data_IF_834775048191
#
_entry.id   IF_834775048191
#
_cell.length_a   1.000
_cell.length_b   1.000
_cell.length_c   1.000
_cell.angle_alpha   90.00
_cell.angle_beta   90.00
_cell.angle_gamma   90.00
#
_symmetry.space_group_name_H-M   'P 1'
#
loop_
_entity.id
_entity.type
_entity.pdbx_description
1 polymer ?
#
# COMPACT_ATOMS: atom_id res chain seq x y z
N UNK A 1 12.74 12.73 37.68
CA UNK A 1 11.83 11.54 37.58
C UNK A 1 12.39 11.00 35.99
N UNK A 2 13.29 10.04 35.83
CA UNK A 2 13.60 9.85 34.32
C UNK A 2 12.45 9.02 33.73
N UNK A 3 11.64 9.57 32.79
CA UNK A 3 10.87 8.47 31.97
C UNK A 3 11.40 7.09 31.43
N UNK A 4 11.71 6.23 31.52
CA UNK A 4 12.09 5.19 31.08
C UNK A 4 11.30 5.15 29.83
N UNK A 5 11.45 5.71 28.12
CA UNK A 5 10.87 5.75 27.17
C UNK A 5 11.06 4.37 26.43
N UNK A 6 11.43 3.46 27.09
CA UNK A 6 11.58 1.98 25.95
C UNK A 6 9.97 1.88 26.60
N UNK A 7 9.08 1.94 27.51
CA UNK A 7 8.00 1.39 27.80
C UNK A 7 6.74 2.09 27.72
N UNK A 8 6.94 3.18 26.60
CA UNK A 8 6.04 4.15 26.15
C UNK A 8 5.13 2.88 24.67
N UNK A 9 4.11 3.30 24.66
CA UNK A 9 3.13 2.70 23.43
C UNK A 9 3.82 2.96 22.40
N UNK A 10 4.54 4.20 22.14
CA UNK A 10 4.43 4.83 20.74
C UNK A 10 6.39 3.83 20.77
N UNK A 11 7.19 3.89 21.46
CA UNK A 11 8.35 3.28 21.40
C UNK A 11 8.68 1.87 20.82
N UNK A 12 7.34 0.68 21.20
CA UNK A 12 6.68 -0.16 21.23
C UNK A 12 6.45 -0.72 19.58
N UNK A 13 5.50 0.36 19.13
CA UNK A 13 5.20 0.58 17.98
C UNK A 13 6.34 0.69 16.76
N UNK A 14 7.41 1.45 17.53
CA UNK A 14 8.22 1.84 16.45
C UNK A 14 9.44 1.19 16.66
N UNK A 15 10.16 0.98 17.53
CA UNK A 15 11.70 0.33 17.59
C UNK A 15 11.73 -1.13 18.47
N UNK A 16 11.02 -1.65 18.46
CA UNK A 16 10.91 -3.50 19.15
C UNK A 16 10.80 -4.11 18.64
N UNK A 17 11.28 -5.35 18.89
CA UNK A 17 11.25 -7.12 18.06
C UNK A 17 11.59 -6.77 16.34
N UNK A 18 12.73 -5.54 16.01
CA UNK A 18 13.31 -5.64 13.95
C UNK A 18 14.03 -6.51 14.27
N UNK A 19 14.39 -7.46 13.25
CA UNK A 19 15.75 -7.77 12.42
C UNK A 19 16.75 -7.09 11.75
N UNK A 20 18.08 -6.95 11.94
CA UNK A 20 18.80 -6.11 11.32
C UNK A 20 18.34 -6.25 9.66
N UNK A 21 18.18 -7.37 9.28
CA UNK A 21 17.47 -7.16 7.61
C UNK A 21 16.51 -6.02 7.49
N UNK A 22 16.09 -6.06 8.80
CA UNK A 22 14.18 -5.42 8.27
C UNK A 22 14.34 -3.87 8.08
N UNK A 23 15.83 -3.29 9.52
CA UNK A 23 15.87 -2.14 9.12
C UNK A 23 17.41 -1.69 8.18
N UNK A 24 17.79 -2.25 7.23
CA UNK A 24 19.02 -2.29 6.69
C UNK A 24 17.96 -1.46 5.27
N UNK A 25 16.72 -3.18 4.96
CA UNK A 25 15.59 -2.69 3.81
C UNK A 25 14.90 -1.43 3.97
N UNK A 26 14.14 -1.18 4.81
CA UNK A 26 13.46 -0.48 5.29
C UNK A 26 13.96 1.26 4.88
N UNK A 27 15.32 1.47 5.70
CA UNK A 27 15.62 2.25 5.76
C UNK A 27 16.01 2.65 4.12
N UNK A 28 16.63 1.42 3.18
CA UNK A 28 17.00 1.56 1.84
C UNK A 28 15.75 2.39 0.92
N UNK A 29 14.41 1.26 1.26
CA UNK A 29 13.17 2.06 0.93
C UNK A 29 12.83 2.94 0.92
N UNK A 30 13.17 4.06 2.09
CA UNK A 30 13.17 5.91 1.96
C UNK A 30 13.93 6.34 2.01
N UNK A 31 15.43 5.80 1.79
CA UNK A 31 16.39 6.56 1.01
C UNK A 31 15.98 6.77 -0.41
N UNK A 32 14.93 5.78 -1.18
CA UNK A 32 14.57 5.69 -2.55
C UNK A 32 13.58 6.87 -2.60
N UNK A 33 13.00 6.65 -2.15
CA UNK A 33 12.06 7.53 -1.96
C UNK A 33 12.50 9.45 -2.13
N UNK A 34 13.11 9.32 -1.04
CA UNK A 34 13.80 10.77 -1.01
C UNK A 34 14.72 10.99 -1.97
N UNK A 35 15.88 9.94 -2.81
CA UNK A 35 16.38 10.14 -3.58
C UNK A 35 15.71 10.45 -4.66
N UNK A 36 14.30 10.03 -5.37
CA UNK A 36 13.37 10.42 -6.41
C UNK A 36 13.09 11.77 -6.26
N UNK A 37 12.40 12.00 -5.15
CA UNK A 37 12.40 14.09 -4.84
C UNK A 37 14.04 14.42 -5.07
N UNK A 38 14.98 14.14 -4.80
CA UNK A 38 16.48 14.93 -4.98
C UNK A 38 16.53 14.71 -6.45
N UNK A 39 16.46 14.32 -7.02
CA UNK A 39 16.77 14.20 -8.47
C UNK A 39 15.51 14.83 -9.11
N UNK A 40 14.56 14.89 -8.97
CA UNK A 40 12.93 15.55 -9.64
C UNK A 40 12.37 16.23 -9.04
N UNK A 41 12.79 17.31 -8.04
CA UNK A 41 11.99 18.21 -7.07
C UNK A 41 11.01 18.59 -7.22
N UNK A 42 10.22 18.25 -8.09
CA UNK A 42 8.37 19.26 -8.71
C UNK A 42 7.39 18.70 -7.24
N UNK A 43 7.21 17.46 -7.02
CA UNK A 43 6.23 17.28 -6.23
C UNK A 43 6.83 16.39 -4.79
N UNK A 44 6.36 17.64 -3.87
CA UNK A 44 7.12 17.45 -2.03
C UNK A 44 6.00 16.42 -1.87
N UNK A 45 4.85 16.18 -2.42
CA UNK A 45 3.19 15.37 -2.32
C UNK A 45 3.71 13.96 -2.58
N UNK A 46 4.00 14.26 -3.57
CA UNK A 46 4.77 12.71 -4.18
C UNK A 46 5.66 12.17 -2.99
N UNK A 47 6.80 12.70 -2.63
CA UNK A 47 7.85 12.20 -1.33
C UNK A 47 6.92 12.10 0.11
N UNK A 48 6.22 12.69 0.44
CA UNK A 48 5.39 12.52 1.54
C UNK A 48 4.06 11.25 1.25
N UNK A 49 3.78 11.23 -0.11
CA UNK A 49 3.11 9.65 0.00
C UNK A 49 4.02 8.23 -0.27
N UNK A 50 4.99 8.65 -0.59
CA UNK A 50 6.50 7.72 -0.99
C UNK A 50 6.32 7.19 0.27
N UNK A 51 7.19 8.25 1.09
CA UNK A 51 7.89 7.42 2.71
C UNK A 51 6.78 7.09 3.41
N UNK A 52 5.32 7.88 3.47
CA UNK A 52 4.36 7.44 4.30
C UNK A 52 4.08 6.28 3.74
N UNK A 53 3.76 5.77 2.71
CA UNK A 53 3.27 4.99 2.22
C UNK A 53 4.32 3.43 2.72
N UNK A 54 5.71 3.66 2.21
CA UNK A 54 6.29 2.75 2.18
C UNK A 54 6.65 2.27 4.07
N UNK A 55 6.04 3.47 5.27
CA UNK A 55 6.23 3.31 6.46
C UNK A 55 5.15 2.76 6.75
N UNK A 56 3.96 2.98 6.11
CA UNK A 56 2.53 1.86 6.42
C UNK A 56 2.25 0.91 6.20
N UNK A 57 3.15 0.31 4.71
CA UNK A 57 3.27 -1.25 4.66
C UNK A 57 4.22 -1.88 5.58
N UNK A 58 5.38 -1.53 5.81
CA UNK A 58 6.36 -1.48 7.03
C UNK A 58 5.85 -1.67 8.27
N UNK A 59 5.16 -1.24 8.95
CA UNK A 59 4.47 -1.13 10.30
C UNK A 59 3.50 -2.36 9.75
N UNK A 60 2.63 -2.23 8.84
CA UNK A 60 2.19 -3.46 8.73
C UNK A 60 2.25 -4.59 8.03
N UNK A 61 3.13 -4.84 7.80
CA UNK A 61 3.78 -6.63 7.68
C UNK A 61 4.44 -6.71 8.89
N UNK A 62 4.72 -5.78 9.85
CA UNK A 62 5.12 -6.15 11.01
C UNK A 62 3.69 -6.06 12.48
N UNK A 63 2.57 -6.14 11.64
CA UNK A 63 1.06 -6.07 12.50
C UNK A 63 0.78 -5.14 13.26
N UNK A 64 1.50 -3.99 13.45
CA UNK A 64 1.57 -2.94 14.34
C UNK A 64 0.48 -1.80 13.68
N UNK A 65 -0.24 -1.13 14.75
CA UNK A 65 -1.37 -0.64 14.81
C UNK A 65 -1.01 1.14 14.34
N UNK A 66 0.02 1.58 14.06
CA UNK A 66 0.54 2.68 13.59
C UNK A 66 0.62 2.58 12.18
N UNK A 67 0.95 1.61 11.41
CA UNK A 67 0.36 1.63 10.33
C UNK A 67 -0.28 2.15 9.79
N UNK A 68 -1.93 2.21 10.25
CA UNK A 68 -2.90 3.21 9.95
C UNK A 68 -2.89 4.95 9.91
N UNK A 69 -1.77 5.30 10.86
CA UNK A 69 -1.42 6.38 10.96
C UNK A 69 -0.64 7.03 9.74
N UNK A 70 0.47 5.98 9.08
CA UNK A 70 1.21 6.33 8.13
C UNK A 70 0.21 6.25 7.04
N UNK A 71 -0.87 5.14 7.04
CA UNK A 71 -1.45 5.19 5.70
C UNK A 71 -2.62 6.12 5.42
N UNK A 72 -3.19 6.81 7.21
CA UNK A 72 -3.90 7.95 6.24
C UNK A 72 -3.17 8.79 5.91
N UNK A 73 -1.86 9.32 6.11
CA UNK A 73 -1.11 10.29 5.86
C UNK A 73 -0.69 9.92 4.56
N UNK A 74 -0.59 8.79 3.88
CA UNK A 74 -0.30 8.44 2.36
C UNK A 74 -1.31 8.42 1.70
N UNK A 75 -2.86 8.06 2.31
CA UNK A 75 -4.20 7.62 1.40
C UNK A 75 -4.49 8.92 0.92
N UNK A 76 -4.37 10.35 1.92
CA UNK A 76 -4.51 11.55 2.37
C UNK A 76 -3.83 12.20 0.89
N UNK A 77 -2.49 12.31 1.00
CA UNK A 77 -1.50 12.66 -0.31
C UNK A 77 -2.00 11.96 -1.81
N UNK A 78 -2.23 10.35 -1.82
CA UNK A 78 -2.39 9.84 -2.94
C UNK A 78 -4.12 10.59 -3.26
N UNK A 79 -4.88 10.51 -2.93
CA UNK A 79 -6.53 11.09 -3.17
C UNK A 79 -6.04 12.13 -3.79
N UNK A 80 -4.92 12.98 -3.02
CA UNK A 80 -4.88 14.47 -3.91
C UNK A 80 -3.96 14.14 -5.48
N UNK A 81 -3.12 13.45 -5.13
CA UNK A 81 -2.26 12.93 -6.85
C UNK A 81 -3.20 12.55 -7.40
N UNK A 82 -4.09 11.46 -6.80
CA UNK A 82 -5.10 10.99 -8.17
C UNK A 82 -5.86 11.64 -8.49
N UNK A 83 -5.93 12.88 -8.12
CA UNK A 83 -7.22 13.69 -8.50
C UNK A 83 -6.54 14.89 -9.40
N UNK A 84 -5.24 15.31 -9.49
CA UNK A 84 -4.44 16.48 -10.09
C UNK A 84 -4.08 15.25 -11.69
N UNK A 85 -3.95 14.31 -11.02
CA UNK A 85 -3.27 13.44 -12.68
C UNK A 85 -4.30 12.51 -13.13
N UNK A 86 -6.09 13.07 -12.94
CA UNK A 86 -7.05 12.68 -13.48
C UNK A 86 -6.99 11.07 -13.48
N UNK A 87 -6.67 10.66 -12.59
CA UNK A 87 -6.59 9.03 -12.42
C UNK A 87 -7.88 8.51 -11.27
N UNK A 88 -8.77 8.53 -11.95
CA UNK A 88 -10.25 8.71 -11.55
C UNK A 88 -10.48 6.97 -10.21
N UNK A 89 -10.27 6.24 -10.83
CA UNK A 89 -9.99 4.81 -10.46
C UNK A 89 -9.15 4.70 -9.30
N UNK A 90 -8.04 5.08 -9.05
CA UNK A 90 -7.26 5.61 -8.13
C UNK A 90 -7.97 5.95 -6.95
N UNK A 91 -8.74 7.25 -7.50
CA UNK A 91 -9.29 8.82 -6.54
C UNK A 91 -10.07 7.98 -5.99
N UNK A 92 -11.04 7.00 -6.18
CA UNK A 92 -12.09 6.42 -5.58
C UNK A 92 -11.46 5.39 -4.51
N UNK A 93 -10.63 4.41 -5.19
CA UNK A 93 -10.09 3.62 -4.54
C UNK A 93 -9.35 4.32 -2.95
N UNK A 94 -8.65 5.55 -3.12
CA UNK A 94 -7.83 6.38 -2.24
C UNK A 94 -8.69 6.83 -1.55
N UNK A 95 -10.28 7.38 -1.36
CA UNK A 95 -11.78 7.72 -0.52
C UNK A 95 -11.73 6.22 0.58
N UNK A 96 -12.01 5.45 -0.53
CA UNK A 96 -12.00 3.67 0.14
C UNK A 96 -10.99 3.69 1.32
N UNK A 97 -9.78 3.76 1.03
CA UNK A 97 -8.36 3.65 1.83
C UNK A 97 -8.59 4.46 3.25
N UNK A 98 -8.40 5.99 3.09
CA UNK A 98 -9.01 7.23 4.05
C UNK A 98 -10.16 6.69 5.21
N UNK A 99 -11.58 6.09 4.23
CA UNK A 99 -12.14 5.18 5.34
C UNK A 99 -11.96 4.15 6.40
N UNK A 100 -11.44 3.28 5.33
CA UNK A 100 -11.06 2.10 6.24
C UNK A 100 -9.81 2.32 6.84
N UNK A 101 -8.81 3.52 7.04
CA UNK A 101 -7.51 3.65 8.19
C UNK A 101 -8.55 3.11 9.74
N UNK A 102 -9.21 4.63 9.73
CA UNK A 102 -10.13 4.53 11.35
C UNK A 102 -10.87 3.13 11.53
N UNK A 103 -11.10 2.22 10.40
CA UNK A 103 -11.53 0.94 10.50
C UNK A 103 -10.53 -0.11 11.39
N UNK A 104 -9.67 -0.06 10.28
CA UNK A 104 -8.22 -1.15 10.39
C UNK A 104 -8.00 -0.73 12.04
N UNK A 105 -7.14 0.90 12.20
CA UNK A 105 -6.96 0.74 13.68
C UNK A 105 -8.10 0.15 14.57
N UNK A 106 -9.15 0.32 14.38
CA UNK A 106 -10.19 -0.04 15.68
C UNK A 106 -9.75 -1.79 15.41
N UNK A 107 -9.96 -2.34 14.54
CA UNK A 107 -10.48 -3.78 14.33
C UNK A 107 -8.53 -4.53 14.88
N UNK A 108 -7.30 -3.72 14.40
CA UNK A 108 -6.54 -4.63 14.95
C UNK A 108 -5.82 -4.09 16.33
N UNK A 109 -7.00 -3.07 17.48
CA UNK A 109 -6.29 -3.19 18.95
C UNK A 109 -7.08 -4.21 19.43
N UNK A 110 -8.11 -4.69 18.88
CA UNK A 110 -8.96 -5.43 19.09
C UNK A 110 -8.71 -7.62 18.86
N UNK A 111 -7.99 -7.66 17.51
CA UNK A 111 -7.29 -9.01 17.33
C UNK A 111 -6.67 -8.31 16.95
N UNK A 112 -5.26 -9.70 17.97
CA UNK A 112 -3.98 -9.85 17.96
C UNK A 112 -3.41 -10.50 17.06
N UNK A 113 -4.07 -11.77 16.53
CA UNK A 113 -3.55 -12.64 15.63
C UNK A 113 -3.47 -12.63 14.41
N UNK A 114 -3.11 -12.90 13.14
CA UNK A 114 -2.98 -12.61 11.82
C UNK A 114 -4.29 -14.23 11.52
N UNK A 115 -4.99 -14.32 10.49
CA UNK A 115 -6.13 -15.38 9.97
C UNK A 115 -5.84 -15.96 8.54
N UNK A 116 -5.71 -17.37 8.56
CA UNK A 116 -5.71 -17.63 7.26
C UNK A 116 -6.97 -18.97 6.71
N UNK A 117 -6.88 -18.09 5.53
CA UNK A 117 -8.25 -19.14 4.71
C UNK A 117 -7.61 -20.93 4.81
N UNK A 118 -8.34 -21.64 4.57
CA UNK A 118 -8.06 -22.88 4.40
C UNK A 118 -7.77 -22.78 2.62
N UNK A 119 -7.24 -24.22 2.32
CA UNK A 119 -6.63 -23.93 0.78
C UNK A 119 -7.43 -24.26 0.10
N UNK A 120 -8.78 -24.37 0.21
CA UNK A 120 -9.92 -24.38 -0.51
C UNK A 120 -10.42 -23.06 -0.68
N UNK A 121 -11.13 -22.49 0.23
CA UNK A 121 -11.51 -21.29 0.53
C UNK A 121 -10.40 -20.01 -0.14
N UNK A 122 -9.03 -20.30 0.33
CA UNK A 122 -8.12 -19.44 -0.64
C UNK A 122 -8.11 -19.30 -2.11
N UNK A 123 -8.30 -20.54 -2.98
CA UNK A 123 -8.64 -20.86 -4.21
C UNK A 123 -10.08 -20.15 -4.72
N UNK A 124 -11.36 -20.54 -3.70
CA UNK A 124 -12.14 -19.53 -4.42
C UNK A 124 -12.31 -17.90 -3.69
N UNK A 125 -11.64 -17.56 -3.33
CA UNK A 125 -11.10 -16.01 -3.43
C UNK A 125 -10.39 -15.70 -4.47
N UNK A 126 -9.48 -16.50 -4.62
CA UNK A 126 -8.76 -15.97 -6.25
C UNK A 126 -9.28 -16.15 -7.21
N UNK A 127 -10.07 -17.24 -7.59
CA UNK A 127 -11.40 -17.32 -8.25
C UNK A 127 -12.08 -15.72 -8.83
N UNK A 128 -12.40 -15.92 -7.51
CA UNK A 128 -13.71 -15.04 -7.25
C UNK A 128 -13.15 -13.28 -7.72
N UNK A 129 -11.73 -13.27 -7.12
CA UNK A 129 -11.19 -12.06 -7.41
C UNK A 129 -10.89 -11.94 -8.65
N UNK A 130 -10.45 -12.74 -9.56
CA UNK A 130 -10.10 -12.92 -11.01
C UNK A 130 -11.38 -12.47 -11.77
N UNK A 131 -12.81 -13.37 -11.24
CA UNK A 131 -14.22 -13.33 -12.14
C UNK A 131 -14.38 -11.63 -12.00
N UNK A 132 -14.35 -11.55 -10.44
CA UNK A 132 -14.40 -9.63 -9.98
C UNK A 132 -14.39 -9.23 -10.92
N UNK A 133 -12.83 -8.59 -10.94
CA UNK A 133 -12.04 -8.09 -12.11
C UNK A 133 -12.58 -8.10 -13.33
N UNK A 134 -12.80 -9.36 -14.14
CA UNK A 134 -13.21 -9.54 -15.69
C UNK A 134 -13.94 -8.72 -15.47
N UNK A 135 -15.53 -8.96 -14.81
CA UNK A 135 -16.70 -8.25 -14.48
C UNK A 135 -16.72 -6.73 -14.52
N UNK A 136 -15.23 -6.38 -13.62
CA UNK A 136 -15.01 -4.71 -13.45
C UNK A 136 -14.51 -4.41 -14.48
N UNK A 137 -13.86 -5.14 -15.61
CA UNK A 137 -12.90 -4.78 -16.48
C UNK A 137 -13.85 -4.14 -17.54
N UNK A 138 -14.71 -5.42 -17.83
CA UNK A 138 -16.05 -5.30 -18.77
C UNK A 138 -16.79 -3.90 -18.39
N UNK A 139 -17.57 -3.36 -17.57
CA UNK A 139 -18.06 -2.53 -17.12
C UNK A 139 -17.81 -1.17 -17.11
N UNK A 140 -16.17 -0.71 -16.79
CA UNK A 140 -15.01 -0.04 -17.07
C UNK A 140 -14.90 -0.01 -18.67
N UNK A 141 -14.46 -1.06 -19.16
CA UNK A 141 -14.53 -0.36 -20.99
C UNK A 141 -15.99 0.11 -21.64
N UNK A 142 -16.86 -0.62 -21.16
CA UNK A 142 -18.45 -0.10 -22.10
C UNK A 142 -18.44 1.55 -21.45
N UNK A 143 -17.26 2.23 -20.34
CA UNK A 143 -17.75 3.55 -20.12
C UNK A 143 -16.26 4.48 -20.45
N UNK A 144 -16.11 4.03 -21.88
CA UNK A 144 -14.68 4.12 -22.25
C UNK A 144 -13.78 4.73 -21.70
N UNK A 145 -12.81 4.40 -20.60
CA UNK A 145 -12.15 4.64 -19.84
C UNK A 145 -10.63 4.26 -20.35
N UNK A 146 -9.54 5.05 -20.55
CA UNK A 146 -8.33 5.07 -21.13
C UNK A 146 -7.52 3.37 -20.75
N UNK A 147 -7.89 2.95 -19.92
CA UNK A 147 -6.69 2.13 -19.35
C UNK A 147 -8.03 0.80 -18.58
N UNK A 148 -8.88 0.61 -19.14
CA UNK A 148 -10.15 0.07 -18.24
C UNK A 148 -9.65 -1.24 -17.66
N UNK A 149 -8.77 -1.77 -18.18
CA UNK A 149 -8.06 -3.12 -17.62
C UNK A 149 -7.60 -3.19 -16.27
N UNK A 150 -6.31 -1.65 -16.28
CA UNK A 150 -6.02 -0.97 -14.88
C UNK A 150 -6.66 -0.81 -14.12
N UNK A 151 -7.61 0.32 -14.40
CA UNK A 151 -8.35 0.71 -13.63
C UNK A 151 -9.40 -0.15 -12.97
N UNK A 152 -9.62 -1.21 -13.25
CA UNK A 152 -10.59 -2.52 -12.56
C UNK A 152 -9.55 -3.09 -11.66
N UNK A 153 -8.32 -3.10 -12.36
CA UNK A 153 -7.31 -4.32 -10.69
C UNK A 153 -7.18 -2.72 -9.63
N UNK A 154 -7.03 -1.57 -9.84
CA UNK A 154 -6.68 -0.85 -9.03
C UNK A 154 -8.46 -0.69 -8.32
N UNK A 155 -9.22 -0.83 -8.69
CA UNK A 155 -10.51 -0.55 -7.95
C UNK A 155 -10.70 -1.77 -7.04
N UNK A 156 -11.10 -3.01 -8.24
CA UNK A 156 -12.02 -4.23 -7.81
C UNK A 156 -10.93 -4.99 -7.11
N UNK A 157 -9.95 -5.67 -7.19
CA UNK A 157 -8.37 -6.34 -6.64
C UNK A 157 -8.05 -5.63 -5.14
N UNK A 158 -7.79 -4.46 -5.22
CA UNK A 158 -7.28 -3.27 -4.37
C UNK A 158 -8.52 -3.33 -3.03
N UNK A 159 -9.77 -3.45 -3.53
CA UNK A 159 -10.86 -3.20 -2.46
C UNK A 159 -10.74 -4.00 -1.66
N UNK A 160 -10.49 -5.58 -2.51
CA UNK A 160 -10.62 -7.17 -1.56
C UNK A 160 -9.26 -7.20 -0.83
N UNK A 161 -8.18 -6.58 -1.47
CA UNK A 161 -7.14 -6.82 -0.96
C UNK A 161 -7.08 -5.86 0.29
N UNK A 162 -7.62 -5.07 0.59
CA UNK A 162 -7.75 -3.75 1.57
C UNK A 162 -8.73 -4.09 2.20
N UNK A 163 -9.71 -5.04 2.69
CA UNK A 163 -10.75 -5.61 3.15
C UNK A 163 -10.16 -6.96 3.77
N UNK A 164 -9.36 -7.67 3.47
CA UNK A 164 -9.09 -8.54 4.00
C UNK A 164 -7.52 -8.31 4.67
N UNK A 165 -7.11 -7.22 4.41
CA UNK A 165 -5.18 -6.60 4.82
C UNK A 165 -6.37 -6.19 6.74
N UNK A 166 -7.23 -5.41 6.77
CA UNK A 166 -8.50 -4.57 8.00
C UNK A 166 -8.77 -5.96 8.83
N UNK A 167 -9.04 -7.21 7.64
CA UNK A 167 -9.45 -8.34 8.22
C UNK A 167 -8.17 -9.27 9.23
N UNK A 168 -6.88 -8.52 8.88
CA UNK A 168 -5.86 -9.74 9.55
C UNK A 168 -5.65 -10.74 8.53
N UNK A 169 -6.35 -11.45 7.22
CA UNK A 169 -6.28 -12.14 6.62
C UNK A 169 -4.51 -12.37 5.81
N UNK A 170 -4.14 -13.40 5.73
CA UNK A 170 -2.59 -13.46 5.15
C UNK A 170 -2.38 -13.28 4.11
N UNK A 171 -3.80 -14.24 2.85
CA UNK A 171 -4.04 -13.72 1.42
C UNK A 171 -4.23 -12.23 0.75
N UNK A 172 -4.48 -11.78 1.90
CA UNK A 172 -4.26 -10.03 1.61
C UNK A 172 -2.89 -9.69 0.38
N UNK A 173 -1.87 -9.87 1.17
CA UNK A 173 -0.28 -9.90 0.43
C UNK A 173 -0.14 -10.47 -0.87
N UNK A 174 -0.42 -11.06 -1.41
CA UNK A 174 -1.22 -11.68 -2.59
C UNK A 174 -1.74 -11.21 -3.46
N UNK A 175 -2.50 -10.46 -3.18
CA UNK A 175 -3.58 -9.54 -4.39
C UNK A 175 -3.00 -8.27 -3.95
N UNK A 176 -1.75 -7.86 -2.91
CA UNK A 176 -1.07 -6.46 -2.76
C UNK A 176 -0.31 -6.81 -3.89
N UNK A 177 0.66 -8.10 -4.11
CA UNK A 177 1.25 -8.43 -5.27
C UNK A 177 0.58 -8.06 -6.63
N UNK A 178 0.04 -8.34 -6.90
CA UNK A 178 -0.54 -8.50 -8.31
C UNK A 178 -0.98 -6.50 -8.43
N UNK A 179 -1.94 -6.02 -7.05
CA UNK A 179 -2.02 -4.56 -7.57
C UNK A 179 -0.99 -3.58 -7.48
N UNK A 180 0.07 -3.84 -7.09
CA UNK A 180 1.86 -3.03 -6.75
C UNK A 180 1.80 -3.40 -8.23
N UNK A 181 2.73 -4.52 -8.73
CA UNK A 181 3.19 -4.71 -10.50
C UNK A 181 1.93 -3.88 -11.20
N UNK A 182 0.36 -3.91 -11.51
CA UNK A 182 -0.30 -3.16 -12.00
C UNK A 182 0.02 -1.63 -12.03
N UNK A 183 0.26 -1.37 -10.71
CA UNK A 183 0.53 0.01 -10.38
C UNK A 183 2.24 0.87 -11.01
N UNK A 184 2.81 -0.15 -10.75
CA UNK A 184 4.90 -0.03 -11.45
C UNK A 184 4.58 0.36 -12.82
N UNK A 185 3.56 -0.33 -13.58
CA UNK A 185 3.47 0.15 -14.75
C UNK A 185 2.36 0.85 -15.12
N UNK A 186 1.52 1.39 -14.60
CA UNK A 186 0.73 2.94 -14.57
C UNK A 186 1.57 3.83 -14.69
N UNK A 187 1.76 3.54 -13.30
CA UNK A 187 3.02 5.35 -13.04
C UNK A 187 3.88 4.99 -14.20
N UNK A 188 4.48 4.32 -14.68
CA UNK A 188 5.74 4.20 -15.89
C UNK A 188 5.23 4.78 -17.12
N UNK A 189 4.35 4.50 -17.38
CA UNK A 189 3.83 5.01 -18.20
C UNK A 189 2.93 6.13 -18.75
N UNK A 190 2.58 6.93 -17.53
CA UNK A 190 2.53 7.99 -16.99
C UNK A 190 3.73 9.12 -17.06
N UNK A 191 4.44 8.33 -16.79
CA UNK A 191 6.14 9.05 -16.18
C UNK A 191 6.46 9.22 -17.60
N UNK A 192 6.41 8.18 -18.70
CA UNK A 192 6.93 8.21 -19.78
C UNK A 192 5.93 9.19 -21.02
N UNK A 193 4.77 9.76 -20.37
CA UNK A 193 3.51 10.31 -21.28
C UNK A 193 4.40 11.67 -20.89
N UNK A 194 4.52 12.12 -20.05
CA UNK A 194 5.04 13.08 -19.26
C UNK A 194 6.21 13.49 -20.14
N UNK A 195 7.64 12.93 -20.15
CA UNK A 195 8.42 12.87 -20.69
C UNK A 195 8.86 13.22 -22.50
N UNK A 196 7.69 12.23 -22.58
CA UNK A 196 7.39 12.57 -24.21
C UNK A 196 6.48 13.63 -24.68
N UNK A 197 6.11 14.42 -23.98
CA UNK A 197 5.17 15.43 -24.14
C UNK A 197 3.57 15.26 -24.46
N UNK A 198 3.52 13.61 -24.42
CA UNK A 198 2.35 13.41 -25.00
C UNK A 198 0.78 13.74 -23.62
N UNK A 199 1.09 13.82 -22.65
CA UNK A 199 0.56 14.55 -21.82
C UNK A 199 1.50 15.50 -20.74
N UNK A 200 0.03 17.19 -20.90
CA UNK A 200 0.41 18.23 -20.02
C UNK A 200 -0.18 17.57 -18.54
N UNK A 201 -1.04 16.38 -18.30
CA UNK A 201 -1.59 16.18 -16.65
C UNK A 201 -0.58 15.38 -15.71
N UNK A 202 -0.87 16.16 -14.72
CA UNK A 202 0.34 15.72 -13.57
C UNK A 202 2.32 16.27 -13.58
N UNK A 203 2.77 15.46 -13.00
CA UNK A 203 4.14 15.92 -13.00
C UNK A 203 4.90 14.95 -12.89
N UNK A 204 6.12 15.07 -13.77
CA UNK A 204 7.53 13.63 -13.87
C UNK A 204 7.54 13.52 -12.10
N UNK A 205 7.77 14.13 -11.16
CA UNK A 205 8.34 13.88 -9.92
C UNK A 205 7.75 13.16 -9.32
N UNK A 206 5.82 13.51 -9.16
CA UNK A 206 4.72 12.65 -8.66
C UNK A 206 4.87 11.44 -9.03
N UNK A 207 4.98 11.34 -10.58
CA UNK A 207 4.77 10.06 -11.43
C UNK A 207 5.68 8.64 -10.86
N UNK A 208 7.22 9.32 -11.13
CA UNK A 208 8.10 8.80 -10.38
C UNK A 208 8.00 8.36 -9.04
N UNK A 209 7.91 9.18 -8.15
CA UNK A 209 7.23 8.78 -6.34
C UNK A 209 6.44 7.49 -6.72
N UNK A 210 5.34 7.35 -7.42
CA UNK A 210 4.49 6.28 -7.29
C UNK A 210 5.37 5.25 -8.17
N UNK A 211 5.79 5.45 -8.81
CA UNK A 211 6.95 3.99 -9.10
C UNK A 211 7.93 3.52 -7.91
N UNK A 212 8.00 4.43 -7.42
CA UNK A 212 9.23 4.27 -7.02
C UNK A 212 8.53 3.48 -5.10
N UNK A 213 7.41 4.01 -5.17
CA UNK A 213 6.12 3.66 -4.05
C UNK A 213 6.29 2.23 -4.17
N UNK A 214 5.63 2.45 -5.24
CA UNK A 214 4.71 0.84 -5.60
C UNK A 214 5.95 -0.32 -5.74
N UNK A 215 6.98 0.26 -6.51
CA UNK A 215 8.29 -1.20 -6.02
C UNK A 215 8.62 -0.83 -4.71
N UNK A 216 8.53 -0.24 -4.02
CA UNK A 216 8.73 -0.81 -2.57
C UNK A 216 8.14 -1.61 -1.64
N UNK A 217 6.66 -1.34 -2.07
CA UNK A 217 5.30 -1.81 -1.48
C UNK A 217 5.37 -3.63 -2.41
N UNK A 218 5.36 -3.88 -3.38
CA UNK A 218 5.90 -4.95 -4.43
C UNK A 218 6.65 -5.53 -3.91
N UNK A 219 8.01 -5.19 -3.72
CA UNK A 219 9.09 -5.31 -2.95
C UNK A 219 8.66 -6.42 -0.74
N UNK A 220 8.28 -5.12 -0.17
CA UNK A 220 7.43 -5.44 1.20
C UNK A 220 6.31 -6.90 0.92
N UNK A 221 5.38 -6.62 0.20
CA UNK A 221 4.23 -7.62 0.13
C UNK A 221 4.95 -8.93 -0.33
N UNK A 222 5.89 -8.94 -0.76
CA UNK A 222 6.49 -10.22 -0.74
C UNK A 222 7.27 -10.84 0.31
N UNK A 223 7.96 -9.87 0.64
CA UNK A 223 8.49 -10.19 2.49
C UNK A 223 7.22 -10.61 3.73
N UNK A 224 6.24 -9.94 3.18
CA UNK A 224 5.24 -9.73 4.58
C UNK A 224 4.20 -11.11 4.12
N UNK A 225 4.02 -11.75 3.32
CA UNK A 225 3.67 -12.69 3.26
C UNK A 225 4.38 -13.71 3.50
N UNK A 226 5.96 -13.91 4.35
CA UNK A 226 6.71 -15.10 4.98
C UNK A 226 6.51 -14.48 6.35
N UNK A 227 6.56 -13.01 6.57
CA UNK A 227 6.46 -12.37 8.14
C UNK A 227 4.96 -12.92 9.17
N UNK A 228 3.66 -12.68 7.98
CA UNK A 228 2.67 -13.01 8.28
C UNK A 228 2.16 -14.35 8.38
N UNK A 229 2.71 -15.13 7.94
CA UNK A 229 2.74 -16.84 7.18
C UNK A 229 3.89 -17.28 8.86
N UNK A 230 4.52 -16.58 9.42
CA UNK A 230 5.39 -17.62 10.37
C UNK A 230 5.01 -16.69 11.66
N UNK A 231 3.95 -16.50 11.99
CA UNK A 231 2.98 -15.72 12.91
C UNK A 231 3.97 -14.22 13.68
N UNK A 232 4.59 -13.80 13.08
CA UNK A 232 5.62 -12.73 13.27
C UNK A 232 5.18 -10.98 13.56
N UNK A 233 4.03 -10.61 12.82
CA UNK A 233 3.06 -10.44 12.86
C UNK A 233 1.97 -10.27 14.11
N UNK A 234 1.94 -11.23 14.27
CA UNK A 234 0.93 -11.18 15.70
C UNK A 234 1.23 -10.31 16.81
N UNK A 235 0.31 -9.96 17.48
CA UNK A 235 0.68 -9.50 18.92
C UNK A 235 0.92 -8.12 18.45
N UNK A 236 0.99 -7.62 17.59
CA UNK A 236 1.61 -6.24 17.26
C UNK A 236 2.76 -6.32 16.60
N UNK A 237 3.65 -7.56 16.14
CA UNK A 237 5.34 -8.20 16.14
C UNK A 237 5.91 -8.68 17.48
N UNK A 238 5.11 -9.24 18.29
CA UNK A 238 5.59 -9.31 19.78
C UNK A 238 5.52 -8.82 20.54
N UNK A 239 5.16 -7.15 20.79
CA UNK A 239 5.09 -6.46 21.43
C UNK A 239 4.19 -6.02 22.42
N UNK A 240 3.35 -6.95 23.08
CA UNK A 240 2.34 -7.17 23.56
C UNK A 240 2.17 -8.09 24.94
#
# INVERSE_FOLDING_TARGET
MVINMTNTWIYKQLFTNWKKFEVIYVSILILIQLLVFFVVPDSLIGMISGVTGTLSLVYGMKGRKIAFIFGTIQCLAMTYIAWISHAYGSFAMDIFYVISQPIGWFMWGHEQATRRFSSANRKKIFVGAFIAWLIGWWILALLHGQLPYFDSINFVISFIAQLLYILKYQENWSLWIVVNIANILYWSILSIQVITGATAIGSLGTYLSQVALQAALLFNSIYATKVWASGEADNEGGTK
#
